data_IF_945474564810
#
_entry.id   IF_945474564810
#
_cell.length_a   1.000
_cell.length_b   1.000
_cell.length_c   1.000
_cell.angle_alpha   90.00
_cell.angle_beta   90.00
_cell.angle_gamma   90.00
#
_symmetry.space_group_name_H-M   'P 1'
#
loop_
_entity.id
_entity.type
_entity.pdbx_description
1 polymer ?
#
# COMPACT_ATOMS: atom_id res chain seq x y z
N UNK A 1 -14.62 -18.44 -9.62
CA UNK A 1 -14.03 -18.44 -8.28
C UNK A 1 -12.89 -18.96 -8.26
N UNK A 2 -12.32 -19.56 -9.14
CA UNK A 2 -10.73 -20.71 -9.21
C UNK A 2 -10.04 -19.72 -9.06
N UNK A 3 -9.69 -18.70 -9.93
CA UNK A 3 -8.47 -18.12 -9.93
C UNK A 3 -7.90 -17.71 -9.18
N UNK A 4 -8.08 -17.44 -7.84
CA UNK A 4 -7.89 -16.57 -6.49
C UNK A 4 -6.43 -18.07 -6.35
N UNK A 5 -6.41 -18.89 -6.48
CA UNK A 5 -5.72 -19.40 -6.22
C UNK A 5 -4.67 -20.32 -7.58
N UNK A 6 -5.15 -19.72 -8.45
CA UNK A 6 -3.99 -19.97 -9.75
C UNK A 6 -2.84 -18.87 -9.25
N UNK A 7 -1.32 -19.75 -9.56
CA UNK A 7 0.24 -19.15 -9.16
C UNK A 7 0.03 -17.99 -10.16
N UNK A 8 0.57 -17.07 -9.47
CA UNK A 8 0.56 -15.73 -9.85
C UNK A 8 -0.48 -14.98 -10.43
N UNK A 9 -1.29 -15.28 -9.80
CA UNK A 9 -2.87 -14.39 -9.68
C UNK A 9 -3.18 -13.05 -9.20
N UNK A 10 -2.51 -13.77 -7.74
CA UNK A 10 -2.63 -12.75 -6.55
C UNK A 10 -1.47 -12.59 -5.85
N UNK A 11 -1.14 -11.69 -5.33
CA UNK A 11 0.25 -11.71 -4.39
C UNK A 11 -0.04 -10.36 -3.22
N UNK A 12 0.97 -10.98 -2.34
CA UNK A 12 0.94 -9.83 -1.46
C UNK A 12 1.52 -8.53 -1.69
N UNK A 13 1.16 -7.45 -1.33
CA UNK A 13 1.58 -6.41 -1.47
C UNK A 13 2.22 -5.02 -0.41
N UNK A 14 3.14 -4.78 -0.15
CA UNK A 14 2.91 -3.71 0.69
C UNK A 14 2.19 -2.94 0.33
N UNK A 15 1.47 -1.68 0.95
CA UNK A 15 1.07 -0.79 0.70
C UNK A 15 1.70 0.71 0.87
N UNK A 16 2.73 0.45 1.82
CA UNK A 16 3.76 1.35 1.58
C UNK A 16 5.00 1.07 1.19
N UNK A 17 5.70 1.09 0.34
CA UNK A 17 7.05 0.41 -0.13
C UNK A 17 7.85 0.37 1.04
N UNK A 18 8.47 -1.06 1.26
CA UNK A 18 9.56 -1.37 2.44
C UNK A 18 10.91 -0.89 2.30
N UNK A 19 11.31 -0.30 1.28
CA UNK A 19 12.18 0.14 1.12
C UNK A 19 12.33 1.61 1.55
N UNK A 20 11.36 2.30 1.61
CA UNK A 20 10.80 3.43 2.31
C UNK A 20 9.90 3.86 3.37
N UNK A 21 9.51 2.85 3.67
CA UNK A 21 8.90 2.75 5.02
C UNK A 21 9.44 2.07 6.44
N UNK A 22 10.56 0.87 5.81
CA UNK A 22 10.66 -0.29 6.77
C UNK A 22 9.65 -0.94 7.80
N UNK A 23 8.34 -0.58 7.04
CA UNK A 23 7.77 -1.24 7.63
C UNK A 23 7.32 -2.55 7.13
N UNK A 24 7.19 -3.80 8.31
CA UNK A 24 6.92 -5.16 7.63
C UNK A 24 5.59 -6.03 8.27
N UNK A 25 5.31 -5.08 8.96
CA UNK A 25 3.84 -5.04 9.69
C UNK A 25 2.61 -5.79 9.01
N UNK A 26 1.90 -6.69 9.38
CA UNK A 26 0.59 -7.47 8.82
C UNK A 26 0.08 -6.00 8.37
N UNK A 27 -0.08 -5.02 9.37
CA UNK A 27 -0.82 -3.90 8.49
C UNK A 27 -0.42 -2.71 7.44
N UNK A 28 0.75 -3.01 7.28
CA UNK A 28 1.24 -2.85 6.10
C UNK A 28 1.00 -3.68 4.61
N UNK A 29 0.31 -5.15 4.75
CA UNK A 29 0.29 -6.00 3.38
C UNK A 29 -1.24 -5.94 3.24
N UNK A 30 -1.50 -6.22 1.80
CA UNK A 30 -2.28 -6.21 1.31
C UNK A 30 -2.53 -7.67 -0.04
N UNK A 31 -3.62 -7.54 -0.25
CA UNK A 31 -3.69 -9.05 -1.49
C UNK A 31 -4.27 -8.17 -2.78
N UNK A 32 -3.59 -8.02 -3.89
CA UNK A 32 -3.71 -7.36 -4.94
C UNK A 32 -3.66 -8.24 -6.04
N UNK A 33 -3.80 -8.26 -6.91
CA UNK A 33 -3.59 -8.83 -8.61
C UNK A 33 -1.97 -8.59 -8.57
N UNK A 34 -1.15 -9.75 -9.23
CA UNK A 34 0.03 -9.82 -9.47
C UNK A 34 1.01 -8.12 -10.42
N UNK A 35 -0.35 -8.17 -11.08
CA UNK A 35 -0.62 -6.80 -12.63
C UNK A 35 -0.56 -5.88 -11.39
N UNK A 36 -1.51 -5.65 -11.01
CA UNK A 36 -1.63 -3.94 -10.04
C UNK A 36 0.03 -3.87 -9.03
N UNK A 37 0.42 -5.28 -8.84
CA UNK A 37 1.75 -5.21 -7.63
C UNK A 37 2.80 -4.45 -8.68
N UNK A 38 3.15 -5.42 -9.70
CA UNK A 38 3.91 -5.17 -10.73
C UNK A 38 3.81 -3.32 -11.05
N UNK A 39 2.84 -3.54 -11.54
CA UNK A 39 2.51 -1.95 -11.87
C UNK A 39 2.90 -0.50 -10.72
N UNK A 40 2.38 -0.66 -9.41
CA UNK A 40 2.22 0.05 -8.50
C UNK A 40 4.13 0.20 -8.11
N UNK A 41 5.19 -0.86 -8.07
CA UNK A 41 6.10 -0.93 -7.95
C UNK A 41 6.60 0.19 -6.68
N UNK A 42 7.48 0.57 -6.54
CA UNK A 42 7.80 1.23 -5.26
C UNK A 42 7.15 2.52 -4.76
N UNK A 43 5.86 3.06 -5.34
CA UNK A 43 5.11 3.84 -5.13
C UNK A 43 4.33 3.44 -4.00
N UNK A 44 3.30 4.33 -3.76
CA UNK A 44 2.42 4.77 -2.50
C UNK A 44 0.88 4.72 -3.25
N UNK A 45 0.19 4.45 -2.60
CA UNK A 45 -0.94 4.29 -3.42
C UNK A 45 -1.49 5.69 -3.80
N UNK A 46 -1.24 5.85 -3.82
CA UNK A 46 -1.54 8.36 -4.16
C UNK A 46 -1.03 7.65 -4.85
N UNK A 47 0.72 7.98 -4.83
CA UNK A 47 1.56 7.89 -6.05
C UNK A 47 1.01 7.16 -7.46
N UNK A 48 0.53 6.16 -7.25
CA UNK A 48 -0.15 5.27 -8.31
C UNK A 48 -1.19 5.78 -8.84
N UNK A 49 -2.52 5.81 -8.00
CA UNK A 49 -3.51 5.83 -8.07
C UNK A 49 -3.92 7.44 -8.25
N UNK A 50 -3.42 8.45 -7.70
CA UNK A 50 -3.42 9.60 -7.54
C UNK A 50 -3.42 10.89 -8.87
N UNK A 51 -3.05 9.93 -9.72
CA UNK A 51 -2.91 10.88 -10.93
C UNK A 51 -3.71 11.11 -11.53
N UNK A 52 -4.97 10.33 -11.14
CA UNK A 52 -6.34 10.96 -11.17
C UNK A 52 -7.09 10.92 -10.55
N UNK A 53 -7.32 11.93 -10.40
CA UNK A 53 -8.69 12.90 -9.07
C UNK A 53 -9.77 11.42 -8.76
N UNK A 54 -10.40 11.56 -9.54
CA UNK A 54 -11.68 11.01 -9.47
C UNK A 54 -11.76 9.55 -9.31
N UNK A 55 -10.21 8.96 -9.69
CA UNK A 55 -10.00 7.32 -8.95
C UNK A 55 -9.51 7.25 -7.47
N UNK A 56 -8.56 8.59 -7.38
CA UNK A 56 -8.44 8.74 -5.95
C UNK A 56 -9.94 9.35 -4.94
N UNK A 57 -10.51 9.44 -5.17
CA UNK A 57 -11.67 9.80 -4.48
C UNK A 57 -12.63 8.74 -4.57
N UNK A 58 -12.93 7.88 -5.92
CA UNK A 58 -13.61 6.34 -5.72
C UNK A 58 -12.93 5.16 -4.60
N UNK A 59 -11.16 5.67 -4.41
CA UNK A 59 -10.53 4.48 -3.69
C UNK A 59 -10.83 5.36 -2.47
N UNK A 60 -10.48 6.27 -2.21
CA UNK A 60 -11.17 7.29 -0.58
C UNK A 60 -12.33 6.67 -0.02
N UNK A 61 -13.33 6.74 -0.86
CA UNK A 61 -14.86 6.98 -0.19
C UNK A 61 -15.16 5.47 -0.34
N UNK A 62 -14.27 4.53 -1.20
CA UNK A 62 -13.97 2.71 -0.36
C UNK A 62 -13.35 2.64 0.76
N UNK A 63 -12.37 3.30 1.27
CA UNK A 63 -11.54 2.69 2.36
C UNK A 63 -12.06 3.65 3.47
N UNK A 64 -12.48 4.47 3.09
CA UNK A 64 -12.94 5.69 4.55
C UNK A 64 -14.09 5.46 5.20
N UNK A 65 -14.34 3.98 5.27
CA UNK A 65 -15.57 3.72 6.10
C UNK A 65 -15.42 3.38 7.41
N UNK A 66 -16.88 3.67 8.02
CA UNK A 66 -16.65 3.39 9.92
C UNK A 66 -16.08 1.95 9.76
N UNK A 67 -17.01 0.88 8.80
CA UNK A 67 -16.77 -0.43 8.77
C UNK A 67 -15.29 -1.00 8.70
N UNK A 68 -14.89 -0.32 7.62
CA UNK A 68 -13.39 -0.68 7.25
C UNK A 68 -12.79 0.09 8.28
N UNK A 69 -12.93 0.89 9.18
CA UNK A 69 -11.85 0.77 10.24
C UNK A 69 -12.19 0.06 11.21
N UNK A 70 -13.20 0.07 11.73
CA UNK A 70 -13.57 -1.38 12.47
C UNK A 70 -12.32 -2.70 12.09
N UNK A 71 -12.59 -2.90 10.75
CA UNK A 71 -12.30 -4.55 10.42
C UNK A 71 -10.90 -4.55 9.95
N UNK A 72 -10.35 -3.40 9.16
CA UNK A 72 -8.84 -3.04 8.75
C UNK A 72 -8.25 -2.52 10.39
N UNK A 73 -8.79 -1.98 10.79
CA UNK A 73 -7.91 -0.95 12.11
C UNK A 73 -7.30 0.06 11.27
N UNK A 74 -7.82 1.27 12.28
CA UNK A 74 -7.23 2.88 11.64
C UNK A 74 -5.51 2.64 11.10
N UNK A 75 -5.04 2.14 11.60
CA UNK A 75 -3.47 1.84 11.04
C UNK A 75 -3.45 1.64 9.86
N UNK A 76 -4.39 0.69 9.59
CA UNK A 76 -4.29 0.16 8.29
C UNK A 76 -4.50 0.89 7.12
N UNK A 77 -5.96 1.57 7.54
CA UNK A 77 -6.98 2.28 6.62
C UNK A 77 -5.70 4.03 6.49
N UNK A 78 -5.03 4.13 7.83
CA UNK A 78 -4.28 5.51 7.02
C UNK A 78 -3.31 5.14 6.18
N UNK A 79 -2.46 4.19 6.76
CA UNK A 79 -1.40 3.91 5.24
C UNK A 79 -2.06 3.68 3.76
N UNK A 80 -3.16 2.87 3.73
CA UNK A 80 -3.53 3.03 2.45
C UNK A 80 -4.23 4.28 1.78
N UNK A 81 -4.49 5.41 2.52
CA UNK A 81 -4.91 6.65 2.29
C UNK A 81 -3.43 8.24 2.46
N UNK A 82 -2.26 7.19 2.83
CA UNK A 82 -1.11 8.13 2.49
C UNK A 82 -0.80 8.64 1.23
N UNK A 83 -1.04 9.70 1.86
CA UNK A 83 -0.49 10.91 0.30
C UNK A 83 0.50 11.02 -0.25
N UNK A 84 1.43 11.05 0.85
CA UNK A 84 3.15 11.53 0.60
C UNK A 84 3.92 10.62 2.28
N UNK A 85 4.76 9.59 1.58
CA UNK A 85 5.92 9.16 2.27
C UNK A 85 6.86 10.36 2.71
N UNK A 86 6.74 11.24 3.80
CA UNK A 86 7.80 12.44 4.07
C UNK A 86 9.41 11.21 3.48
N UNK A 87 10.05 12.02 2.67
CA UNK A 87 11.12 11.35 2.29
C UNK A 87 12.23 11.42 3.72
N UNK A 88 11.97 10.40 4.26
CA UNK A 88 13.21 10.31 4.91
C UNK A 88 14.50 10.42 4.72
N UNK A 89 15.04 11.53 4.82
CA UNK A 89 16.70 11.56 4.36
C UNK A 89 16.85 9.89 4.99
N UNK A 90 17.67 9.64 3.77
CA UNK A 90 18.77 8.16 4.14
C UNK A 90 19.85 9.01 5.07
N UNK A 91 19.54 8.68 6.38
CA UNK A 91 20.12 8.76 7.68
C UNK A 91 20.89 7.25 7.44
N UNK A 92 21.99 7.70 6.63
CA UNK A 92 23.16 6.43 6.39
C UNK A 92 22.99 5.49 7.96
N UNK A 93 22.33 4.41 7.33
CA UNK A 93 22.38 3.26 8.39
C UNK A 93 23.60 1.77 7.98
N UNK A 94 24.54 2.17 7.28
CA UNK A 94 25.90 1.74 7.52
C UNK A 94 26.65 2.55 8.46
N UNK A 95 26.74 2.82 9.23
CA UNK A 95 27.74 3.16 10.05
C UNK A 95 28.68 1.53 10.44
N UNK A 96 29.60 1.32 9.84
CA UNK A 96 31.44 0.86 10.63
C UNK A 96 31.14 -0.98 10.69
N UNK A 97 31.87 -1.35 9.97
CA UNK A 97 32.46 -2.39 10.33
C UNK A 97 34.18 -1.84 8.85
#
# INVERSE_FOLDING_TARGET
MERLFDDGYCEIDHILPKSRSADDSYANKVLCLASANQNKANQTPFEWLGRDEQNWQKFKQRIDTSINRAKLGNTKVARLLKETLMKIHKKNFCQEI
#
